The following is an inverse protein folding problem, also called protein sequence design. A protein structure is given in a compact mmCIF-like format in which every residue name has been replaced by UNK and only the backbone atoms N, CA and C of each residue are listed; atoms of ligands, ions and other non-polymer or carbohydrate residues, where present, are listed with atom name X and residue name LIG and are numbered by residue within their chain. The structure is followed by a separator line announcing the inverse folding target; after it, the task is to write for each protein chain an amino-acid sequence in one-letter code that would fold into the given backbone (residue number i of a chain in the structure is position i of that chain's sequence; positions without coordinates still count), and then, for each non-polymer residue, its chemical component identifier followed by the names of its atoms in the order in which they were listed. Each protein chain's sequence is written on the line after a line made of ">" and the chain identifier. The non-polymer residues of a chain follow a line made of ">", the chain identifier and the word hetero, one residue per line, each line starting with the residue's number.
data_IF_011660333424
#
_entry.id   IF_011660333424
#
_cell.length_a   1.000
_cell.length_b   1.000
_cell.length_c   1.000
_cell.angle_alpha   90.00
_cell.angle_beta   90.00
_cell.angle_gamma   90.00
#
_symmetry.space_group_name_H-M   'P 1'
#
loop_
_entity.id
_entity.type
_entity.pdbx_description
1 polymer ?
#
# COMPACT_ATOMS: atom_id res chain seq x y z
N UNK A 1 -2.61 -12.07 -6.33
CA UNK A 1 -1.62 -11.53 -5.49
C UNK A 1 -2.02 -12.42 -4.40
N UNK A 2 -2.64 -13.74 -4.27
CA UNK A 2 -2.70 -14.55 -3.51
C UNK A 2 -1.81 -15.99 -4.35
N UNK A 3 -1.62 -16.15 -5.55
CA UNK A 3 -0.23 -16.88 -6.06
C UNK A 3 1.22 -16.12 -5.51
N UNK A 4 1.35 -15.42 -5.34
CA UNK A 4 2.64 -14.71 -5.16
C UNK A 4 3.39 -14.55 -3.89
N UNK A 5 2.59 -15.82 -2.61
CA UNK A 5 3.00 -16.18 -1.51
C UNK A 5 3.18 -14.73 -0.53
N UNK A 6 2.35 -14.01 -0.71
CA UNK A 6 1.60 -13.00 0.23
C UNK A 6 0.50 -12.97 0.39
N UNK A 7 0.44 -12.58 2.13
CA UNK A 7 -0.47 -12.65 2.67
C UNK A 7 -1.34 -12.12 1.92
N UNK A 8 -3.27 -11.99 2.39
CA UNK A 8 -3.87 -11.67 1.48
C UNK A 8 -4.12 -9.87 2.01
N UNK A 9 -4.10 -9.26 0.89
CA UNK A 9 -4.34 -7.22 1.70
C UNK A 9 -6.11 -7.70 1.52
N UNK A 10 -5.76 -6.54 2.57
CA UNK A 10 -7.20 -6.49 3.06
C UNK A 10 -7.97 -5.36 2.16
N UNK A 11 -9.32 -5.16 2.39
CA UNK A 11 -10.27 -4.52 1.29
C UNK A 11 -9.90 -3.50 2.42
N UNK A 12 -10.53 -1.71 1.80
CA UNK A 12 -10.98 -0.87 2.90
C UNK A 12 -9.92 -0.60 3.68
N UNK A 13 -8.51 -0.40 3.24
CA UNK A 13 -7.95 0.09 4.73
C UNK A 13 -7.71 1.12 5.35
N UNK A 14 -8.33 1.77 6.30
CA UNK A 14 -8.77 2.95 7.16
C UNK A 14 -6.90 3.28 7.84
N UNK A 15 -6.55 4.91 7.39
CA UNK A 15 -5.80 4.87 7.89
C UNK A 15 -5.56 5.35 9.71
N UNK A 16 -6.88 5.62 10.07
CA UNK A 16 -6.98 5.44 11.30
C UNK A 16 -8.00 4.88 11.28
N UNK A 17 -8.58 3.54 11.48
CA UNK A 17 -9.61 2.61 12.32
C UNK A 17 -10.66 3.77 13.02
N UNK A 18 -10.26 4.39 14.33
CA UNK A 18 -10.83 4.82 15.18
C UNK A 18 -11.54 6.34 15.10
N UNK A 19 -11.00 7.04 13.81
CA UNK A 19 -11.62 8.01 13.31
C UNK A 19 -12.74 8.07 12.18
N UNK A 20 -13.90 7.86 12.55
CA UNK A 20 -15.31 8.10 11.30
C UNK A 20 -14.90 8.84 10.42
N UNK A 21 -14.62 8.73 8.98
CA UNK A 21 -14.53 9.38 7.62
C UNK A 21 -12.80 9.60 7.71
N UNK A 22 -12.11 8.59 8.20
CA UNK A 22 -10.48 8.25 8.10
C UNK A 22 -10.48 8.42 6.43
N UNK A 23 -9.45 8.82 5.94
CA UNK A 23 -8.71 7.94 4.30
C UNK A 23 -9.05 6.76 4.34
N UNK A 24 -9.43 6.19 3.12
CA UNK A 24 -9.09 4.50 3.04
C UNK A 24 -8.34 4.64 1.71
N UNK A 25 -8.02 3.43 1.95
CA UNK A 25 -7.36 2.82 0.75
C UNK A 25 -8.22 1.61 0.16
N UNK A 26 -7.98 1.27 -1.59
CA UNK A 26 -8.68 0.16 -1.71
C UNK A 26 -8.15 -1.21 -1.46
N UNK A 27 -7.16 -1.49 -1.41
CA UNK A 27 -6.44 -2.46 -0.93
C UNK A 27 -5.23 -1.73 0.01
N UNK A 28 -4.72 -2.57 0.95
CA UNK A 28 -3.63 -2.60 1.83
C UNK A 28 -3.05 -3.48 3.08
N UNK A 29 -1.61 -3.53 3.80
CA UNK A 29 -1.63 -3.91 4.74
C UNK A 29 -0.83 -3.28 5.60
N UNK A 30 -2.07 -3.41 6.54
CA UNK A 30 -1.85 -2.68 7.94
C UNK A 30 -0.66 -2.89 8.85
N UNK A 31 -0.11 -4.00 8.58
CA UNK A 31 1.15 -4.84 9.67
C UNK A 31 2.65 -3.89 8.77
N UNK A 32 2.69 -3.85 7.54
CA UNK A 32 3.36 -3.41 6.98
C UNK A 32 3.26 -1.63 6.28
N UNK A 33 2.21 -1.00 7.14
CA UNK A 33 1.69 0.21 6.71
C UNK A 33 1.59 0.31 5.07
N UNK A 34 1.28 -0.12 4.32
CA UNK A 34 1.55 -0.23 2.76
C UNK A 34 -0.09 -0.08 2.23
N UNK A 35 -0.30 0.93 1.97
CA UNK A 35 -1.90 1.64 1.05
C UNK A 35 -1.80 1.38 -0.33
N UNK A 36 -2.46 1.02 -0.96
CA UNK A 36 -3.04 0.41 -2.63
C UNK A 36 -4.22 1.15 -2.82
N UNK A 37 -4.13 2.05 -3.72
CA UNK A 37 -5.17 3.35 -4.56
C UNK A 37 -5.49 2.06 -5.98
N UNK A 38 -6.15 1.99 -6.11
CA UNK A 38 -6.62 2.07 -7.57
C UNK A 38 -7.09 2.89 -8.00
N UNK A 39 -6.72 3.51 -9.25
CA UNK A 39 -6.85 4.64 -9.94
C UNK A 39 -7.88 3.91 -11.40
N UNK A 40 -9.24 4.29 -11.63
CA UNK A 40 -10.13 3.43 -12.80
C UNK A 40 -9.34 4.18 -13.69
N UNK A 41 -8.94 5.34 -13.94
CA UNK A 41 -8.43 6.41 -15.29
C UNK A 41 -9.56 6.72 -15.97
N UNK A 42 -10.45 8.07 -14.82
CA UNK A 42 -10.96 8.53 -14.81
C UNK A 42 -10.67 9.72 -15.12
N UNK A 43 -11.49 10.84 -15.88
CA UNK A 43 -10.63 12.37 -16.32
C UNK A 43 -11.46 12.94 -14.82
N UNK A 44 -10.65 12.62 -14.02
CA UNK A 44 -10.62 13.36 -12.72
C UNK A 44 -10.81 15.10 -12.76
N UNK A 45 -11.67 15.51 -12.50
CA UNK A 45 -11.93 16.80 -11.93
C UNK A 45 -10.85 17.39 -11.22
N UNK A 46 -10.48 18.54 -11.29
CA UNK A 46 -9.69 19.39 -10.88
C UNK A 46 -9.90 19.34 -9.49
N UNK A 47 -11.21 18.93 -8.56
CA UNK A 47 -11.57 18.86 -6.93
C UNK A 47 -11.44 17.44 -6.91
N UNK A 48 -11.26 16.43 -7.61
CA UNK A 48 -11.14 15.35 -7.18
C UNK A 48 -9.78 14.89 -7.25
N UNK A 49 -8.75 15.46 -8.37
CA UNK A 49 -6.95 15.27 -7.88
C UNK A 49 -6.68 15.81 -6.59
N UNK A 50 -7.33 17.05 -6.34
CA UNK A 50 -7.14 17.32 -5.02
C UNK A 50 -7.54 17.06 -3.81
N UNK A 51 -8.49 16.12 -3.79
CA UNK A 51 -8.59 15.77 -2.72
C UNK A 51 -7.87 14.25 -2.57
N UNK A 52 -7.73 13.41 -4.16
CA UNK A 52 -6.46 12.47 -3.66
C UNK A 52 -5.49 13.07 -3.24
N UNK A 53 -4.68 14.15 -3.79
CA UNK A 53 -3.70 14.30 -3.42
C UNK A 53 -3.74 14.68 -1.31
N UNK A 54 -4.43 15.56 -1.24
CA UNK A 54 -5.10 15.18 0.44
C UNK A 54 -4.37 13.89 1.02
N UNK A 55 -5.34 12.71 0.23
CA UNK A 55 -5.59 11.69 0.69
C UNK A 55 -4.36 10.99 0.92
N UNK A 56 -3.25 10.85 -0.20
CA UNK A 56 -1.79 10.45 -0.32
C UNK A 56 -1.15 11.25 0.88
N UNK A 57 -0.80 12.52 1.26
CA UNK A 57 -0.51 13.00 1.92
C UNK A 57 -0.58 12.44 3.03
N UNK A 58 -1.98 12.32 3.41
CA UNK A 58 -2.12 12.14 4.87
C UNK A 58 -1.50 10.44 5.15
N UNK A 59 -1.57 9.37 4.39
CA UNK A 59 -0.71 8.02 4.27
C UNK A 59 0.81 8.27 4.19
N UNK A 60 0.95 9.49 3.84
CA UNK A 60 2.64 9.37 3.30
C UNK A 60 3.20 10.05 4.81
N UNK A 61 2.06 11.13 5.44
CA UNK A 61 2.32 11.67 6.65
C UNK A 61 2.19 10.81 8.00
N UNK A 62 1.47 9.54 8.17
CA UNK A 62 0.95 8.52 8.99
C UNK A 62 2.63 7.52 8.48
N UNK A 63 3.38 7.80 8.14
CA UNK A 63 3.98 6.82 7.52
C UNK A 63 4.07 5.64 6.88
N UNK A 64 2.95 6.13 6.19
CA UNK A 64 2.36 4.12 4.86
C UNK A 64 3.20 4.50 3.66
N UNK A 65 3.67 3.29 3.03
CA UNK A 65 3.79 3.57 1.82
C UNK A 65 2.53 3.60 1.06
N UNK A 66 2.27 4.52 0.20
CA UNK A 66 1.66 4.41 -1.09
C UNK A 66 1.78 4.41 -2.03
N UNK A 67 0.95 3.15 -2.30
CA UNK A 67 0.50 2.53 -4.39
C UNK A 67 -0.41 3.18 -5.08
N UNK A 68 -0.24 4.24 -6.12
CA UNK A 68 -1.97 4.40 -6.94
C UNK A 68 -0.88 3.42 -8.36
N UNK A 69 -1.88 2.82 -8.62
CA UNK A 69 -2.02 1.75 -9.76
C UNK A 69 -3.35 2.11 -10.72
N UNK A 70 -2.61 2.47 -11.97
CA UNK A 70 -3.99 2.92 -13.09
C UNK A 70 -4.40 1.75 -13.88
N UNK A 71 -5.43 2.21 -14.69
CA UNK A 71 -5.68 1.22 -15.93
C UNK A 71 -4.13 1.00 -16.91
N UNK A 72 -3.57 1.31 -16.86
CA UNK A 72 -2.46 0.64 -17.48
C UNK A 72 -1.58 -0.37 -16.92
N UNK A 73 -1.56 -0.04 -15.49
CA UNK A 73 -0.92 -0.89 -14.53
C UNK A 73 -1.38 -2.30 -14.73
N UNK A 74 -2.87 -2.12 -15.18
CA UNK A 74 -3.79 -3.26 -14.97
C UNK A 74 -3.36 -3.99 -16.38
N UNK A 75 -3.38 -3.39 -17.63
CA UNK A 75 -3.24 -3.86 -18.60
C UNK A 75 -1.79 -5.02 -18.48
N UNK A 76 -0.78 -4.95 -17.72
CA UNK A 76 0.77 -5.62 -17.75
C UNK A 76 -0.06 -7.10 -16.60
N UNK A 77 -0.97 -7.19 -16.49
CA UNK A 77 -1.38 -8.99 -15.70
C UNK A 77 -0.88 -8.36 -14.43
N UNK A 78 -1.24 -7.51 -13.20
CA UNK A 78 -0.73 -6.93 -12.05
C UNK A 78 0.52 -7.39 -11.74
N UNK A 79 1.50 -7.85 -12.72
CA UNK A 79 2.80 -8.33 -12.49
C UNK A 79 3.96 -7.24 -11.72
N UNK A 80 3.96 -5.75 -12.40
CA UNK A 80 4.91 -4.98 -12.08
C UNK A 80 4.13 -4.57 -10.97
N UNK A 81 2.42 -4.24 -10.30
CA UNK A 81 2.53 -4.10 -9.09
C UNK A 81 2.67 -5.02 -7.90
N UNK A 82 2.23 -6.21 -8.04
CA UNK A 82 2.59 -7.65 -7.15
C UNK A 82 4.04 -6.87 -7.07
N UNK A 83 5.13 -6.83 -7.87
CA UNK A 83 6.40 -6.87 -7.61
C UNK A 83 6.89 -5.61 -7.13
N UNK A 84 6.38 -4.27 -7.19
CA UNK A 84 6.19 -3.09 -6.62
C UNK A 84 6.22 -3.32 -5.01
N UNK A 85 5.18 -4.03 -4.78
CA UNK A 85 4.39 -4.35 -3.49
C UNK A 85 5.44 -5.27 -3.09
N UNK A 86 6.00 -6.33 -3.68
CA UNK A 86 6.52 -6.99 -2.61
C UNK A 86 8.27 -6.96 -2.57
N UNK A 87 8.79 -5.60 -3.57
CA UNK A 87 9.79 -5.41 -2.90
C UNK A 87 9.87 -4.49 -1.88
N UNK A 88 8.73 -3.36 -1.70
CA UNK A 88 8.61 -2.76 -0.84
C UNK A 88 8.20 -3.49 0.30
N UNK A 89 7.45 -4.48 0.69
CA UNK A 89 7.58 -5.42 1.78
C UNK A 89 8.78 -5.99 2.18
N UNK A 90 9.85 -6.60 0.89
CA UNK A 90 10.87 -6.86 1.13
C UNK A 90 11.83 -5.67 2.05
N UNK A 91 11.67 -4.51 0.95
CA UNK A 91 12.65 -2.99 1.59
C UNK A 91 12.38 -2.85 3.46
N UNK A 92 10.79 -3.00 3.93
CA UNK A 92 10.06 -2.66 5.07
C UNK A 92 10.69 -3.67 5.72
N UNK A 93 10.55 -4.84 5.64
CA UNK A 93 11.32 -5.88 6.66
C UNK A 93 12.83 -5.70 7.10
N UNK A 94 13.55 -5.71 5.71
CA UNK A 94 14.95 -5.37 5.74
C UNK A 94 15.24 -4.08 6.58
N UNK A 95 14.30 -3.02 6.49
CA UNK A 95 14.66 -2.03 7.58
C UNK A 95 13.91 -2.20 8.94
N UNK A 96 12.75 -2.86 9.00
CA UNK A 96 12.86 -3.16 10.48
C UNK A 96 13.42 -4.16 11.01
N UNK A 97 14.72 -4.71 10.26
CA UNK A 97 15.67 -5.82 11.12
C UNK A 97 17.03 -5.36 11.29
N UNK A 98 16.98 -4.20 12.48
CA UNK A 98 18.02 -4.82 13.69
C UNK A 98 17.72 -5.62 14.39
N UNK A 99 18.16 -6.67 14.62
CA UNK A 99 18.14 -7.47 15.94
C UNK A 99 16.73 -8.59 16.00
N UNK A 100 17.12 -9.78 14.38
CA UNK A 100 16.91 -11.41 15.12
C UNK A 100 17.57 -12.58 14.25
N UNK A 101 19.12 -12.16 14.27
CA UNK A 101 19.95 -13.06 14.46
C UNK A 101 21.16 -12.57 14.79
N UNK A 102 20.53 -13.15 16.56
CA UNK A 102 21.08 -14.06 17.57
C UNK A 102 20.47 -14.61 18.80
N UNK A 103 20.30 -15.95 18.12
CA UNK A 103 20.26 -17.33 19.13
C UNK A 103 19.00 -18.31 18.37
N UNK A 104 20.25 -19.30 17.76
CA UNK A 104 20.59 -20.53 18.04
C UNK A 104 21.63 -21.02 17.45
N UNK A 105 22.63 -20.70 18.34
CA UNK A 105 23.67 -21.48 18.16
C UNK A 105 24.17 -22.65 18.80
N UNK A 106 24.15 -23.39 18.74
CA UNK A 106 24.72 -25.09 19.10
C UNK A 106 24.35 -26.16 20.09
#
# INVERSE_FOLDING_TARGET
>A
MVDAGLTEPELQVSLDPDIEGSPQSDLGYRQWKIAIQYDGGHHLTPQQQSRDNRRDEKFLAAGWTYFRFNREDLKTDFRSAVGKVRRAITLVNENAAPLLVAMKGS
#
